data_IF_638596958314
#
_entry.id   IF_638596958314
#
_cell.length_a   1.000
_cell.length_b   1.000
_cell.length_c   1.000
_cell.angle_alpha   90.00
_cell.angle_beta   90.00
_cell.angle_gamma   90.00
#
_symmetry.space_group_name_H-M   'P 1'
#
loop_
_entity.id
_entity.type
_entity.pdbx_description
1 polymer ?
#
# COMPACT_ATOMS: atom_id res chain seq x y z
N UNK A 1 9.23 -11.43 5.52
CA UNK A 1 9.20 -11.16 4.00
C UNK A 1 10.03 -9.83 3.62
N UNK A 2 11.17 -10.57 2.57
CA UNK A 2 11.64 -8.92 2.40
C UNK A 2 11.07 -8.17 1.44
N UNK A 3 11.54 -6.73 1.53
CA UNK A 3 10.40 -5.94 0.80
C UNK A 3 10.29 -6.10 -0.20
N UNK A 4 11.24 -6.77 -0.93
CA UNK A 4 11.06 -6.89 -2.69
C UNK A 4 10.03 -7.49 -2.91
N UNK A 5 10.16 -8.16 -2.15
CA UNK A 5 8.96 -9.43 -2.12
C UNK A 5 7.52 -8.89 -2.00
N UNK A 6 7.45 -8.41 -0.93
CA UNK A 6 5.78 -7.22 -0.82
C UNK A 6 5.44 -6.66 -1.93
N UNK A 7 6.86 -5.79 -2.68
CA UNK A 7 6.73 -4.74 -3.46
C UNK A 7 6.02 -5.54 -4.44
N UNK A 8 6.78 -6.98 -5.14
CA UNK A 8 6.18 -7.34 -6.30
C UNK A 8 4.78 -7.79 -5.76
N UNK A 9 4.58 -8.34 -4.46
CA UNK A 9 3.38 -8.86 -4.66
C UNK A 9 2.17 -7.70 -4.65
N UNK A 10 2.14 -6.34 -4.43
CA UNK A 10 1.66 -5.20 -4.15
C UNK A 10 1.44 -4.71 -5.92
N UNK A 11 2.41 -5.29 -6.82
CA UNK A 11 2.27 -4.73 -8.05
C UNK A 11 1.63 -5.16 -8.79
N UNK A 12 1.60 -6.69 -8.53
CA UNK A 12 0.70 -8.03 -8.91
C UNK A 12 -0.67 -7.92 -8.84
N UNK A 13 -1.24 -7.36 -7.48
CA UNK A 13 -2.08 -7.83 -6.84
C UNK A 13 -2.29 -6.22 -5.55
N UNK A 14 -2.79 -5.47 -6.24
CA UNK A 14 -2.91 -4.02 -4.84
C UNK A 14 -3.79 -4.66 -3.75
N UNK A 15 -4.66 -5.43 -3.59
CA UNK A 15 -5.13 -6.32 -2.75
C UNK A 15 -4.43 -6.76 -1.73
N UNK A 16 -3.06 -7.22 -2.21
CA UNK A 16 -2.22 -8.23 -1.23
C UNK A 16 -2.11 -7.34 -0.30
N UNK A 17 -2.16 -6.10 -0.09
CA UNK A 17 -1.89 -4.89 1.02
C UNK A 17 -2.80 -5.40 1.84
N UNK A 18 -3.45 -5.93 2.22
CA UNK A 18 -4.32 -6.40 3.50
C UNK A 18 -3.65 -7.44 4.36
N UNK A 19 -2.74 -8.26 3.26
CA UNK A 19 -2.25 -9.11 4.30
C UNK A 19 -1.10 -8.46 4.66
N UNK A 20 -0.41 -7.05 4.63
CA UNK A 20 0.70 -6.75 4.46
C UNK A 20 0.62 -6.10 6.19
N UNK A 21 1.41 -6.52 7.08
CA UNK A 21 1.31 -6.02 8.31
C UNK A 21 2.67 -4.30 8.27
N UNK A 22 3.58 -4.97 8.05
CA UNK A 22 4.36 -3.69 7.90
C UNK A 22 4.44 -3.15 7.04
N UNK A 23 3.36 -2.18 6.87
CA UNK A 23 3.24 -0.97 5.70
C UNK A 23 4.10 -0.27 5.50
N UNK A 24 4.74 0.50 4.61
CA UNK A 24 5.38 1.39 4.36
C UNK A 24 4.98 2.17 3.41
N UNK A 25 5.71 3.86 3.01
CA UNK A 25 4.70 4.63 2.44
C UNK A 25 5.08 4.05 1.05
N UNK A 26 5.97 3.59 0.39
CA UNK A 26 6.47 3.11 -0.68
C UNK A 26 5.79 1.57 -1.22
N UNK A 27 5.60 0.97 -0.49
CA UNK A 27 4.59 -0.25 -0.42
C UNK A 27 3.16 -0.15 -0.65
N UNK A 28 2.58 0.98 -0.10
CA UNK A 28 0.84 1.63 -0.29
C UNK A 28 1.09 2.03 -1.54
N UNK A 29 2.11 2.76 -1.84
CA UNK A 29 2.22 3.98 -2.55
C UNK A 29 2.13 2.79 -4.19
N UNK A 30 2.40 1.83 -4.08
CA UNK A 30 2.94 0.60 -5.39
C UNK A 30 1.13 0.20 -5.68
N UNK A 31 0.79 0.02 -4.32
CA UNK A 31 -0.45 -1.35 -4.11
C UNK A 31 -1.51 -0.34 -4.64
N UNK A 32 -1.38 1.37 -4.58
CA UNK A 32 -2.84 2.46 -4.83
C UNK A 32 -2.31 2.44 -6.06
N UNK A 33 -1.18 2.59 -7.00
CA UNK A 33 -1.02 2.71 -8.31
C UNK A 33 -1.26 1.38 -9.08
N UNK A 34 -1.31 0.54 -8.32
CA UNK A 34 -1.79 -0.94 -9.14
C UNK A 34 -3.17 -0.73 -8.91
N UNK A 35 -4.04 -0.62 -8.07
CA UNK A 35 -5.15 -0.58 -7.71
C UNK A 35 -5.48 0.47 -7.00
N UNK A 36 -6.31 1.61 -7.43
CA UNK A 36 -6.76 2.12 -6.17
C UNK A 36 -7.46 2.32 -4.95
N UNK A 37 -8.40 1.05 -5.27
CA UNK A 37 -9.38 0.33 -4.20
C UNK A 37 -7.94 -0.22 -3.05
N UNK A 38 -7.47 -0.15 -3.14
CA UNK A 38 -6.35 -0.38 -2.39
C UNK A 38 -5.94 0.09 -1.27
N UNK A 39 -6.38 1.63 -1.67
CA UNK A 39 -6.10 2.61 -0.37
C UNK A 39 -7.16 2.34 0.81
N UNK A 40 -8.05 1.01 1.09
CA UNK A 40 -9.13 1.15 2.02
C UNK A 40 -8.15 -0.06 2.69
N UNK A 41 -7.16 -0.52 2.47
CA UNK A 41 -6.08 -1.45 3.47
C UNK A 41 -4.61 -0.51 3.50
N UNK A 42 -4.95 0.60 3.47
CA UNK A 42 -3.45 1.35 3.94
C UNK A 42 -3.90 1.45 5.15
N UNK A 43 -3.26 1.76 6.21
CA UNK A 43 -3.34 1.67 7.87
C UNK A 43 -3.21 3.95 7.80
N UNK A 44 -4.33 4.28 8.64
CA UNK A 44 -4.34 5.36 8.76
C UNK A 44 -3.08 6.25 8.86
N UNK A 45 -2.23 5.75 9.55
CA UNK A 45 -0.85 6.61 9.96
C UNK A 45 -0.34 7.01 8.77
N UNK A 46 -0.14 5.24 8.02
CA UNK A 46 0.82 5.75 6.16
C UNK A 46 -0.67 6.73 5.22
N UNK A 47 -1.72 6.84 5.68
CA UNK A 47 -2.52 7.49 4.75
C UNK A 47 -2.58 8.94 5.05
N UNK A 48 -1.57 9.34 6.25
CA UNK A 48 -1.68 10.94 6.98
C UNK A 48 0.20 11.45 6.37
N UNK A 49 0.93 9.84 6.05
CA UNK A 49 2.31 10.14 5.61
C UNK A 49 1.72 10.86 4.08
N UNK A 50 1.09 9.80 3.63
CA UNK A 50 1.20 10.07 1.92
C UNK A 50 0.19 11.09 1.54
N UNK A 51 -0.08 11.86 2.41
CA UNK A 51 -1.35 13.38 1.91
C UNK A 51 -2.43 12.68 0.58
N UNK A 52 -2.97 11.41 0.72
CA UNK A 52 -3.50 10.61 -0.53
C UNK A 52 -4.85 11.49 -0.22
N UNK A 53 -5.49 11.35 0.84
CA UNK A 53 -6.77 12.13 0.78
C UNK A 53 -6.67 13.99 0.97
N UNK A 54 -6.61 14.30 0.05
CA UNK A 54 -6.54 15.86 0.51
C UNK A 54 -7.89 16.63 -0.05
N UNK A 55 -8.34 17.51 0.79
CA UNK A 55 -9.12 18.32 0.29
C UNK A 55 -9.78 18.97 1.84
#
# INVERSE_FOLDING_TARGET
MKKEEILKMVKENGYALKHIKEQTKEICLEAVKQNIDAIRYVKNKILKELNIISY
#
